data_IF_530364685125
#
_entry.id   IF_530364685125
#
_cell.length_a   1.000
_cell.length_b   1.000
_cell.length_c   1.000
_cell.angle_alpha   90.00
_cell.angle_beta   90.00
_cell.angle_gamma   90.00
#
_symmetry.space_group_name_H-M   'P 1'
#
loop_
_entity.id
_entity.type
_entity.pdbx_description
1 polymer ?
#
# COMPACT_ATOMS: atom_id res chain seq x y z
N UNK A 1 6.46 -13.39 -6.48
CA UNK A 1 6.90 -11.84 -6.26
C UNK A 1 6.45 -11.37 -5.03
N UNK A 2 7.67 -10.52 -4.41
CA UNK A 2 7.73 -9.66 -3.33
C UNK A 2 6.91 -8.22 -3.88
N UNK A 3 6.80 -7.41 -2.80
CA UNK A 3 6.28 -6.22 -2.50
C UNK A 3 7.07 -5.31 -1.52
N UNK A 4 7.84 -4.46 -2.19
CA UNK A 4 8.03 -3.67 -0.64
C UNK A 4 7.92 -1.76 -1.00
N UNK A 5 7.41 -1.43 -0.32
CA UNK A 5 7.68 0.56 -0.57
C UNK A 5 8.81 0.38 -1.31
N UNK A 6 9.22 1.57 -1.74
CA UNK A 6 9.80 2.65 -2.52
C UNK A 6 10.83 3.24 -1.48
N UNK A 7 12.39 3.27 -1.39
CA UNK A 7 12.76 4.55 -0.60
C UNK A 7 12.79 5.65 -1.55
N UNK A 8 12.21 5.84 -2.04
CA UNK A 8 12.14 7.42 -3.02
C UNK A 8 10.69 8.17 -2.26
N UNK A 9 9.88 7.44 -1.54
CA UNK A 9 8.69 7.67 -1.38
C UNK A 9 8.48 8.69 -0.02
N UNK A 10 7.89 9.66 -0.26
CA UNK A 10 7.61 10.73 1.04
C UNK A 10 6.11 10.90 1.64
N UNK A 11 5.97 11.04 3.39
CA UNK A 11 5.05 10.73 3.42
C UNK A 11 4.66 12.21 3.82
N UNK A 12 3.50 12.83 3.87
CA UNK A 12 2.86 13.62 4.31
C UNK A 12 1.65 13.94 5.15
N UNK A 13 1.54 14.38 6.45
CA UNK A 13 0.03 14.77 6.64
C UNK A 13 -0.64 15.55 6.50
N UNK A 14 -1.65 15.24 6.03
CA UNK A 14 -2.41 16.31 5.92
C UNK A 14 -3.79 16.30 6.71
N UNK A 15 -4.43 17.03 7.45
CA UNK A 15 -5.00 16.86 9.02
C UNK A 15 -4.86 15.46 9.22
N UNK A 16 -6.31 14.63 9.86
CA UNK A 16 -5.86 13.55 9.85
C UNK A 16 -5.14 12.54 8.92
N UNK A 17 -5.18 12.69 7.73
CA UNK A 17 -4.76 11.77 6.67
C UNK A 17 -2.90 11.45 6.47
N UNK A 18 -2.69 10.57 5.54
CA UNK A 18 -1.38 10.06 5.39
C UNK A 18 -1.82 10.55 3.75
N UNK A 19 -0.98 11.12 3.10
CA UNK A 19 -0.42 11.29 2.06
C UNK A 19 0.82 10.67 1.31
N UNK A 20 1.32 10.12 0.63
CA UNK A 20 2.33 9.97 0.05
C UNK A 20 2.87 9.93 -1.57
N UNK A 21 3.82 10.76 -1.87
CA UNK A 21 4.43 11.13 -3.24
C UNK A 21 5.63 10.98 -3.59
N UNK A 22 5.87 11.00 -4.55
CA UNK A 22 7.68 10.46 -5.07
C UNK A 22 8.00 11.75 -5.81
N UNK A 23 8.86 12.02 -5.10
CA UNK A 23 10.46 13.17 -5.78
C UNK A 23 9.38 14.49 -6.57
N UNK A 24 9.73 15.08 -7.65
CA UNK A 24 9.25 15.53 -8.33
C UNK A 24 7.93 15.14 -8.89
N UNK A 25 7.08 14.61 -8.74
CA UNK A 25 6.07 14.35 -9.23
C UNK A 25 4.76 14.97 -8.14
N UNK A 26 4.04 15.73 -9.31
CA UNK A 26 2.73 16.62 -8.69
C UNK A 26 1.69 15.96 -7.91
N UNK A 27 1.69 14.35 -8.06
CA UNK A 27 0.79 13.65 -7.80
C UNK A 27 0.82 13.09 -6.57
N UNK A 28 -0.10 13.91 -5.33
CA UNK A 28 0.01 13.43 -4.11
C UNK A 28 -1.37 12.14 -3.89
N UNK A 29 -1.17 11.61 -3.04
CA UNK A 29 -2.00 10.07 -2.99
C UNK A 29 -2.49 9.76 -1.42
N UNK A 30 -3.93 10.17 -1.37
CA UNK A 30 -4.13 10.38 0.12
C UNK A 30 -4.34 8.79 0.69
N UNK A 31 -4.10 8.14 2.01
CA UNK A 31 -4.43 6.79 1.59
C UNK A 31 -5.80 6.56 2.65
N UNK A 32 -6.60 5.85 2.38
CA UNK A 32 -7.66 5.32 3.42
C UNK A 32 -6.75 4.50 4.20
N UNK A 33 -7.29 3.95 5.48
CA UNK A 33 -7.14 3.15 6.45
C UNK A 33 -6.74 1.94 6.10
N UNK A 34 -6.97 1.07 5.09
CA UNK A 34 -6.41 0.47 4.77
C UNK A 34 -5.56 0.09 3.81
N UNK A 35 -5.14 0.90 2.86
CA UNK A 35 -4.18 1.50 2.07
C UNK A 35 -2.92 2.00 3.12
N UNK A 36 -3.62 2.86 3.80
CA UNK A 36 -1.90 3.12 4.86
C UNK A 36 -1.37 2.07 5.74
N UNK A 37 -2.55 0.91 6.00
CA UNK A 37 -2.21 -0.07 6.73
C UNK A 37 -1.39 -1.14 5.94
N UNK A 38 -1.77 -1.45 4.54
CA UNK A 38 -0.50 -1.75 3.28
C UNK A 38 0.70 -1.59 3.64
N UNK A 39 0.96 0.14 3.22
CA UNK A 39 1.92 0.76 3.10
C UNK A 39 2.67 0.64 4.12
N UNK A 40 2.18 0.70 5.43
CA UNK A 40 3.00 0.38 6.38
C UNK A 40 3.88 -0.93 6.70
N UNK A 41 2.79 -2.07 6.28
CA UNK A 41 3.55 -3.01 6.49
C UNK A 41 4.80 -3.59 5.50
N UNK A 42 4.44 -2.85 4.52
CA UNK A 42 5.74 -2.73 3.58
C UNK A 42 7.17 -2.14 3.39
N UNK A 43 7.05 -1.47 4.51
CA UNK A 43 8.68 -1.48 4.73
C UNK A 43 9.75 -2.83 4.66
N UNK A 44 8.77 -4.03 4.85
CA UNK A 44 9.50 -5.32 4.95
C UNK A 44 8.85 -5.86 3.21
N UNK A 45 9.76 -6.74 2.77
CA UNK A 45 9.15 -7.67 1.82
C UNK A 45 7.72 -7.96 2.36
N UNK A 46 6.64 -8.27 1.62
CA UNK A 46 5.72 -9.42 1.82
C UNK A 46 5.29 -9.80 0.52
N UNK A 47 4.60 -10.89 0.03
CA UNK A 47 3.95 -11.74 -0.65
C UNK A 47 2.50 -11.27 -0.98
N UNK A 48 1.88 -11.20 -1.72
CA UNK A 48 0.37 -11.12 -1.83
C UNK A 48 -0.30 -11.67 -0.97
N UNK A 49 -0.27 -12.84 -0.53
CA UNK A 49 -0.96 -13.99 0.27
C UNK A 49 -0.42 -13.57 1.45
N UNK A 50 0.46 -13.14 1.98
CA UNK A 50 1.08 -12.65 3.20
C UNK A 50 -0.20 -11.33 3.62
N UNK A 51 0.15 -10.17 2.91
CA UNK A 51 -0.52 -9.24 2.92
C UNK A 51 -1.94 -9.57 3.10
N UNK A 52 -2.64 -9.63 2.38
CA UNK A 52 -3.95 -10.73 2.67
C UNK A 52 -4.25 -10.83 3.80
N UNK A 53 -3.81 -12.12 4.33
CA UNK A 53 -3.64 -12.84 5.71
C UNK A 53 -3.34 -11.68 6.72
N UNK A 54 -2.36 -10.88 6.60
CA UNK A 54 -2.25 -9.56 7.77
C UNK A 54 -3.81 -8.85 7.86
N UNK A 55 -4.07 -8.46 6.47
CA UNK A 55 -5.62 -7.49 6.57
C UNK A 55 -6.80 -8.64 7.35
N UNK A 56 -6.66 -9.76 7.27
CA UNK A 56 -7.44 -10.52 7.60
C UNK A 56 -7.84 -11.00 9.06
N UNK A 57 -6.67 -10.38 9.94
CA UNK A 57 -6.49 -10.48 10.83
C UNK A 57 -6.46 -9.17 11.84
N UNK A 58 -6.52 -7.93 10.71
CA UNK A 58 -6.97 -6.68 11.49
C UNK A 58 -8.08 -6.53 11.19
N UNK A 59 -8.83 -6.37 9.87
CA UNK A 59 -10.12 -5.90 9.47
C UNK A 59 -10.51 -7.03 9.14
N UNK A 60 -12.14 -6.76 9.57
CA UNK A 60 -13.51 -7.58 9.79
C UNK A 60 -13.97 -7.60 7.84
N UNK A 61 -14.12 -8.58 7.74
CA UNK A 61 -15.24 -8.74 6.12
C UNK A 61 -14.81 -9.92 5.32
N UNK A 62 -15.41 -9.93 3.99
CA UNK A 62 -15.50 -10.93 3.53
C UNK A 62 -13.86 -11.00 2.87
N UNK A 63 -13.40 -12.15 2.64
CA UNK A 63 -11.89 -12.18 1.86
C UNK A 63 -12.06 -12.33 0.85
N UNK A 64 -13.08 -12.10 0.04
CA UNK A 64 -13.24 -12.38 -1.53
C UNK A 64 -12.78 -10.31 -1.44
N UNK A 65 -13.71 -9.98 -0.96
CA UNK A 65 -13.37 -8.27 -0.99
C UNK A 65 -12.43 -7.64 -0.77
N UNK A 66 -11.88 -8.25 0.52
CA UNK A 66 -10.46 -7.95 1.04
C UNK A 66 -9.27 -8.40 0.31
N UNK A 67 -9.57 -9.62 -1.02
CA UNK A 67 -8.69 -9.67 -1.96
C UNK A 67 -8.44 -8.72 -3.32
N UNK A 68 -10.15 -8.13 -3.57
CA UNK A 68 -9.93 -7.19 -4.96
C UNK A 68 -9.50 -5.93 -4.01
N UNK A 69 -9.59 -5.13 -2.87
CA UNK A 69 -9.16 -4.64 -2.47
C UNK A 69 -7.89 -4.20 -2.53
N UNK A 70 -7.01 -5.44 -1.88
CA UNK A 70 -5.65 -5.61 -1.94
C UNK A 70 -5.43 -5.41 -3.32
N UNK A 71 -5.52 -5.85 -4.39
CA UNK A 71 -5.55 -6.01 -5.59
C UNK A 71 -5.17 -4.46 -6.64
N UNK A 72 -6.29 -3.85 -5.85
CA UNK A 72 -6.54 -1.85 -6.69
C UNK A 72 -5.67 -1.57 -5.77
N UNK A 73 -5.21 -1.82 -4.50
CA UNK A 73 -4.38 -0.87 -3.39
C UNK A 73 -2.75 -0.87 -4.48
N UNK A 74 -2.58 -2.22 -4.90
CA UNK A 74 -0.80 -2.31 -5.28
C UNK A 74 -1.01 -2.34 -6.22
N UNK A 75 -2.10 -2.76 -7.27
CA UNK A 75 -1.87 -1.76 -8.51
C UNK A 75 -1.45 -0.34 -8.95
N UNK A 76 -2.75 0.21 -7.97
CA UNK A 76 -2.21 1.83 -7.55
C UNK A 76 -0.45 1.73 -6.98
N UNK A 77 -0.33 1.52 -6.00
CA UNK A 77 0.91 1.82 -5.63
C UNK A 77 2.12 1.30 -6.93
N UNK A 78 1.90 0.18 -7.50
CA UNK A 78 2.88 0.03 -8.94
C UNK A 78 2.74 1.12 -9.77
N UNK A 79 1.79 1.93 -10.33
CA UNK A 79 1.27 2.73 -11.16
C UNK A 79 2.22 3.83 -10.74
N UNK A 80 2.07 4.42 -9.59
CA UNK A 80 2.87 5.74 -9.06
C UNK A 80 4.09 5.23 -8.58
N UNK A 81 5.00 4.10 -8.82
CA UNK A 81 6.28 4.13 -8.73
C UNK A 81 6.06 4.16 -6.75
N UNK A 82 5.39 3.69 -6.06
CA UNK A 82 5.18 4.14 -4.57
C UNK A 82 5.69 2.46 -4.02
N UNK A 83 5.35 1.15 -4.73
CA UNK A 83 6.33 0.00 -4.29
C UNK A 83 7.24 -0.61 -5.21
N UNK A 84 8.35 -1.31 -5.16
CA UNK A 84 9.04 -1.90 -6.12
C UNK A 84 8.46 -3.51 -5.73
N UNK A 85 8.56 -4.65 -6.71
CA UNK A 85 8.55 -5.91 -6.59
C UNK A 85 9.92 -6.61 -6.72
N UNK A 86 10.23 -7.62 -6.27
CA UNK A 86 11.08 -8.71 -6.60
C UNK A 86 10.46 -10.36 -6.48
N UNK A 87 11.11 -11.06 -7.53
CA UNK A 87 10.72 -12.05 -7.63
C UNK A 87 11.97 -13.16 -6.92
#
# INVERSE_FOLDING_TARGET
MLYKRSNQVKIKKVGNNTALYVGDQKSVHVLNETALFIWEALQEPFTFDELLYMLSEVFEGDTTKMKEDLNEILDLFLEYDLVDTAT
#
